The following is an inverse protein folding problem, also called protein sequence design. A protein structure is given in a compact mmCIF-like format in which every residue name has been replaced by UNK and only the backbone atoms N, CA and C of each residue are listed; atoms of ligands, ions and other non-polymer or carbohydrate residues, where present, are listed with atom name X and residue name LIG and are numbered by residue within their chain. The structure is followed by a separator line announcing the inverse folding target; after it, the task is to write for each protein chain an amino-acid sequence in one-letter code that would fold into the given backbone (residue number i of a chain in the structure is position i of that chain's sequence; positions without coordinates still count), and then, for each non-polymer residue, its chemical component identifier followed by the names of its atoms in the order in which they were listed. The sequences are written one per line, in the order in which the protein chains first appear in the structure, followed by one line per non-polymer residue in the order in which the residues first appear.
data_IF_269981005423
#
_entry.id   IF_269981005423
#
_cell.length_a   1.000
_cell.length_b   1.000
_cell.length_c   1.000
_cell.angle_alpha   90.00
_cell.angle_beta   90.00
_cell.angle_gamma   90.00
#
_symmetry.space_group_name_H-M   'P 1'
#
loop_
_entity.id
_entity.type
_entity.pdbx_description
1 polymer ?
#
# COMPACT_ATOMS: atom_id res chain seq x y z
N UNK A 1 1.67 -1.84 12.24
CA UNK A 1 0.94 -0.98 12.38
C UNK A 1 1.49 0.18 11.23
N UNK A 2 1.45 0.57 9.91
CA UNK A 2 1.42 1.21 9.25
C UNK A 2 0.61 1.46 8.52
N UNK A 3 0.07 2.82 8.47
CA UNK A 3 -0.85 3.52 8.12
C UNK A 3 -0.83 3.88 6.59
N UNK A 4 -1.65 3.10 5.47
CA UNK A 4 -1.24 2.68 4.68
C UNK A 4 -2.31 3.79 3.83
N UNK A 5 -2.68 4.93 3.95
CA UNK A 5 -3.60 6.31 3.75
C UNK A 5 -2.45 6.86 2.14
N UNK A 6 -3.73 6.94 1.32
CA UNK A 6 -3.40 7.27 -0.12
C UNK A 6 -2.56 8.00 -0.36
N UNK A 7 -1.83 8.50 -1.46
CA UNK A 7 -0.81 9.30 -1.69
C UNK A 7 -1.64 10.94 -1.43
N UNK A 8 -0.58 11.55 -0.51
CA UNK A 8 -0.88 12.99 0.05
C UNK A 8 -1.60 12.61 1.60
N UNK A 9 -1.81 12.13 2.01
CA UNK A 9 -2.41 12.37 3.52
C UNK A 9 -1.57 10.85 4.55
N UNK A 10 -0.49 10.74 4.28
CA UNK A 10 0.34 9.68 5.13
C UNK A 10 1.97 10.56 4.97
N UNK A 11 2.43 10.41 6.56
CA UNK A 11 3.34 11.08 6.99
C UNK A 11 4.66 9.83 6.41
N UNK A 12 4.25 8.87 6.05
CA UNK A 12 5.58 7.44 5.83
C UNK A 12 5.83 7.06 4.21
N UNK A 13 7.02 7.28 3.70
CA UNK A 13 7.36 7.05 2.61
C UNK A 13 7.54 5.45 2.65
N UNK A 14 6.77 4.74 1.88
CA UNK A 14 6.67 3.40 1.65
C UNK A 14 7.88 2.96 0.72
N UNK A 15 8.01 3.27 0.10
CA UNK A 15 9.36 3.44 -1.51
C UNK A 15 10.06 2.46 -0.50
N UNK A 16 10.95 3.24 0.12
CA UNK A 16 12.67 2.80 0.10
C UNK A 16 12.30 1.08 1.20
N UNK A 17 11.07 1.27 1.91
CA UNK A 17 10.90 -0.07 2.87
C UNK A 17 10.50 -1.58 2.04
N UNK A 18 9.55 -0.82 0.64
CA UNK A 18 8.89 -1.94 -0.13
C UNK A 18 10.75 -2.18 -1.06
N UNK A 19 11.54 -1.20 -1.09
CA UNK A 19 12.48 -1.35 -1.69
C UNK A 19 13.83 -2.47 -1.50
N UNK A 20 13.64 -2.18 0.01
CA UNK A 20 14.66 -3.21 0.57
C UNK A 20 14.28 -4.45 0.86
N UNK A 21 12.92 -4.86 1.29
CA UNK A 21 12.37 -6.41 1.24
C UNK A 21 12.26 -6.93 -0.29
N UNK A 22 12.56 -6.17 -1.11
CA UNK A 22 12.34 -6.63 -2.61
C UNK A 22 13.84 -7.38 -2.88
N UNK A 23 14.95 -5.96 -2.32
CA UNK A 23 16.49 -6.59 -2.29
C UNK A 23 16.82 -7.93 -1.50
N UNK A 24 15.80 -8.14 -0.26
CA UNK A 24 16.35 -9.45 0.51
C UNK A 24 15.23 -10.36 0.26
N UNK A 25 14.88 -10.08 -1.53
CA UNK A 25 14.19 -11.35 -2.15
C UNK A 25 12.77 -11.94 -1.34
N UNK A 26 12.33 -10.87 -0.49
CA UNK A 26 10.93 -11.31 0.11
C UNK A 26 9.67 -11.40 -1.11
N UNK A 27 9.17 -12.62 -0.70
CA UNK A 27 7.92 -13.12 -1.57
C UNK A 27 6.45 -13.38 -1.28
N UNK A 28 6.37 -13.07 0.32
CA UNK A 28 5.04 -12.80 1.11
C UNK A 28 3.92 -12.51 0.19
N UNK A 29 3.07 -11.60 1.49
CA UNK A 29 1.87 -11.01 1.12
C UNK A 29 2.15 -9.58 1.72
N UNK A 30 1.30 -8.36 0.70
CA UNK A 30 1.02 -7.84 1.32
C UNK A 30 -0.35 -6.86 1.05
N UNK A 31 -0.55 -6.89 2.48
CA UNK A 31 -1.73 -6.36 3.04
C UNK A 31 -2.33 -4.86 3.29
N UNK A 32 -2.71 -4.29 2.39
CA UNK A 32 -3.42 -2.86 2.58
C UNK A 32 -4.66 -2.67 3.85
N UNK A 33 -4.02 -2.21 5.19
CA UNK A 33 -5.25 -2.22 6.13
C UNK A 33 -5.72 -0.79 6.15
N UNK A 34 -6.72 -0.57 6.48
CA UNK A 34 -7.21 1.50 6.65
C UNK A 34 -8.34 1.07 7.86
N UNK A 35 -8.55 1.61 8.86
CA UNK A 35 -9.74 2.12 9.54
C UNK A 35 -10.12 3.23 9.18
N UNK A 36 -11.26 3.26 8.84
CA UNK A 36 -11.98 4.72 8.38
C UNK A 36 -13.54 4.62 8.57
N UNK A 37 -13.91 5.87 8.96
CA UNK A 37 -15.60 6.28 9.26
C UNK A 37 -15.91 5.93 7.68
N UNK A 38 -17.22 4.81 7.51
CA UNK A 38 -18.01 5.11 6.61
C UNK A 38 -18.52 5.98 5.85
N UNK A 39 -18.67 6.95 6.72
CA UNK A 39 -20.17 8.27 6.57
C UNK A 39 -18.87 9.32 6.19
N UNK A 40 -17.82 9.08 6.60
CA UNK A 40 -16.76 10.10 5.86
C UNK A 40 -16.16 10.23 4.75
N UNK A 41 -15.55 8.35 4.31
CA UNK A 41 -14.64 8.06 3.46
C UNK A 41 -15.71 6.60 3.22
N UNK A 42 -16.09 6.60 1.79
CA UNK A 42 -17.06 5.38 1.13
C UNK A 42 -16.01 4.41 0.99
N UNK A 43 -15.93 2.78 1.93
CA UNK A 43 -15.61 2.18 2.41
C UNK A 43 -14.82 1.59 0.79
N UNK A 44 -15.77 0.87 -0.29
CA UNK A 44 -15.15 0.61 -1.63
C UNK A 44 -14.07 1.89 -2.14
N UNK A 45 -14.59 3.19 -2.33
CA UNK A 45 -13.63 3.51 -2.60
C UNK A 45 -12.40 4.10 -2.06
N UNK A 46 -11.82 3.73 -0.69
CA UNK A 46 -11.13 3.99 -0.12
C UNK A 46 -10.28 2.64 -0.42
N UNK A 47 -10.42 1.37 -0.12
CA UNK A 47 -10.32 -0.06 -0.57
C UNK A 47 -9.71 -0.18 -1.68
N UNK A 48 -10.49 0.47 -2.88
CA UNK A 48 -9.76 0.22 -4.15
C UNK A 48 -8.37 1.51 -4.06
N UNK A 49 -8.61 2.56 -3.94
CA UNK A 49 -7.49 3.37 -3.42
C UNK A 49 -5.93 3.05 -3.08
N UNK A 50 -6.19 2.51 -1.92
CA UNK A 50 -5.39 1.69 -0.96
C UNK A 50 -4.69 0.67 -2.08
N UNK A 51 -5.18 -0.09 -2.51
CA UNK A 51 -5.42 -1.04 -3.60
C UNK A 51 -3.88 -1.22 -4.45
N UNK A 52 -4.81 0.88 -5.22
CA UNK A 52 -4.15 0.73 -6.20
C UNK A 52 -2.62 1.34 -5.94
N UNK A 53 -2.70 2.40 -4.68
CA UNK A 53 -1.66 2.87 -4.34
C UNK A 53 -0.53 1.95 -3.73
N UNK A 54 -0.70 0.77 -3.26
CA UNK A 54 -0.23 -0.34 -2.55
C UNK A 54 0.64 -0.77 -3.66
N UNK A 55 -0.07 -1.34 -4.73
CA UNK A 55 0.60 -1.82 -5.86
C UNK A 55 1.01 -1.19 -6.60
N UNK A 56 1.21 0.16 -7.02
CA UNK A 56 1.92 0.96 -7.91
C UNK A 56 3.30 1.09 -7.30
N UNK A 57 3.29 1.84 -5.34
CA UNK A 57 4.40 1.13 -5.05
C UNK A 57 5.69 -0.03 -5.05
N UNK A 58 4.84 -1.38 -5.14
CA UNK A 58 5.75 -2.36 -4.94
C UNK A 58 5.82 -2.61 -6.24
N UNK A 59 5.77 -2.41 -7.78
CA UNK A 59 5.32 -2.41 -9.00
C UNK A 59 7.01 -1.30 -8.65
N UNK A 60 7.03 -0.38 -8.18
CA UNK A 60 8.00 0.66 -8.07
C UNK A 60 9.57 -0.02 -7.40
N UNK A 61 9.13 -0.69 -6.68
CA UNK A 61 9.59 -1.41 -5.58
C UNK A 61 10.53 -2.20 -6.01
N UNK A 62 9.97 -2.99 -7.13
CA UNK A 62 10.69 -4.42 -8.00
C UNK A 62 10.04 -5.45 -7.90
N UNK A 63 9.22 -5.62 -7.03
CA UNK A 63 7.82 -6.65 -7.00
C UNK A 63 7.20 -6.89 -8.22
N UNK A 64 6.88 -8.41 -8.61
CA UNK A 64 6.16 -9.00 -9.34
C UNK A 64 4.69 -8.99 -8.56
N UNK A 65 3.30 -8.61 -8.62
CA UNK A 65 2.66 -8.24 -7.92
C UNK A 65 1.44 -9.10 -8.62
N UNK A 66 0.80 -10.18 -8.26
CA UNK A 66 -0.01 -11.03 -8.69
C UNK A 66 -1.28 -10.27 -9.33
N UNK A 67 -1.92 -10.71 -9.87
CA UNK A 67 -3.71 -9.99 -10.17
C UNK A 67 -4.43 -10.46 -9.28
#
# INVERSE_FOLDING_TARGET
MAYLRCRGDGDVDFLPALTHLCEQGYQGWLVVEAEQDPEVAHPLTYARLGYRNLRQLAEQAGFDVAK
#
